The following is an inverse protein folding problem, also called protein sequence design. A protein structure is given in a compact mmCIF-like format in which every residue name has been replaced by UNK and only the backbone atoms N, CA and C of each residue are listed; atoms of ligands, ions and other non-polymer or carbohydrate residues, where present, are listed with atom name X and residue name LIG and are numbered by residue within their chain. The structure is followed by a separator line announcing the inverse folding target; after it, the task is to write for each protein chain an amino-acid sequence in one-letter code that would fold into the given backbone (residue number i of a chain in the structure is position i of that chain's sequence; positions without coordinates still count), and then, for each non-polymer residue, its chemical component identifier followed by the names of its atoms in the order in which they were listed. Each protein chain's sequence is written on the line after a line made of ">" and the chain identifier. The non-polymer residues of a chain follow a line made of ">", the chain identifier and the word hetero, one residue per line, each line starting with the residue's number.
data_IF_784518201493
#
_entry.id   IF_784518201493
#
_cell.length_a   1.000
_cell.length_b   1.000
_cell.length_c   1.000
_cell.angle_alpha   90.00
_cell.angle_beta   90.00
_cell.angle_gamma   90.00
#
_symmetry.space_group_name_H-M   'P 1'
#
loop_
_entity.id
_entity.type
_entity.pdbx_description
1 polymer ?
#
# COMPACT_ATOMS: atom_id res chain seq x y z
N UNK A 1 2.99 -3.53 3.53
CA UNK A 1 3.27 -2.37 2.46
C UNK A 1 2.61 -2.70 1.19
N UNK A 2 2.68 -3.61 0.71
CA UNK A 2 1.99 -3.80 -0.60
C UNK A 2 0.29 -3.52 -1.08
N UNK A 3 -0.67 -4.06 0.04
CA UNK A 3 -1.79 -3.91 -0.19
C UNK A 3 -2.47 -2.05 -0.05
N UNK A 4 -1.21 -1.42 0.81
CA UNK A 4 -1.62 -0.10 0.66
C UNK A 4 -0.66 0.83 -0.57
N UNK A 5 -0.36 0.33 -1.31
CA UNK A 5 0.59 1.13 -2.72
C UNK A 5 -0.28 0.53 -3.57
N UNK A 6 -0.86 -0.86 -3.67
CA UNK A 6 -1.94 -1.25 -4.62
C UNK A 6 -3.08 -0.28 -4.45
N UNK A 7 -3.60 0.22 -3.26
CA UNK A 7 -4.65 1.33 -3.07
C UNK A 7 -4.85 2.53 -3.63
N UNK A 8 -2.98 2.87 -3.01
CA UNK A 8 -3.15 4.30 -3.47
C UNK A 8 -3.06 4.23 -4.97
N UNK A 9 -2.21 3.10 -5.59
CA UNK A 9 -1.87 3.27 -7.05
C UNK A 9 -3.90 3.38 -8.02
N UNK A 10 -4.59 2.37 -7.38
CA UNK A 10 -5.75 1.73 -7.66
C UNK A 10 -6.31 3.45 -7.88
N UNK A 11 -6.05 4.52 -8.24
CA UNK A 11 -6.68 5.60 -8.02
C UNK A 11 -6.11 6.18 -9.85
N UNK A 12 -5.51 5.52 -10.26
CA UNK A 12 -4.77 5.48 -11.26
C UNK A 12 -5.12 4.71 -12.45
N UNK A 13 -6.26 5.21 -13.53
CA UNK A 13 -7.39 3.89 -13.76
C UNK A 13 -6.18 2.64 -14.55
N UNK A 14 -4.93 3.30 -15.13
CA UNK A 14 -4.04 2.23 -15.89
C UNK A 14 -3.74 1.24 -14.34
N UNK A 15 -3.31 1.47 -13.87
CA UNK A 15 -2.77 0.67 -13.07
C UNK A 15 -3.94 -0.05 -12.15
N UNK A 16 -5.21 0.61 -12.08
CA UNK A 16 -6.48 0.10 -11.42
C UNK A 16 -6.95 -1.51 -11.98
N UNK A 17 -6.67 -1.03 -13.55
CA UNK A 17 -7.28 -1.84 -14.86
C UNK A 17 -6.21 -3.36 -14.61
N UNK A 18 -4.48 -3.28 -14.45
CA UNK A 18 -3.85 -3.85 -14.69
C UNK A 18 -3.90 -4.71 -12.85
N UNK A 19 -4.03 -4.36 -11.80
CA UNK A 19 -4.67 -5.13 -10.40
C UNK A 19 -5.61 -6.02 -10.60
N UNK A 20 -6.90 -5.48 -11.40
CA UNK A 20 -8.11 -6.26 -11.76
C UNK A 20 -7.83 -7.51 -12.47
N UNK A 21 -6.75 -7.10 -13.74
CA UNK A 21 -6.51 -8.24 -14.48
C UNK A 21 -5.53 -9.57 -14.03
N UNK A 22 -4.59 -9.15 -13.19
CA UNK A 22 -3.79 -10.01 -12.34
C UNK A 22 -4.87 -10.55 -10.98
N UNK A 23 -5.77 -10.13 -10.32
CA UNK A 23 -6.74 -10.57 -9.44
C UNK A 23 -7.33 -11.90 -10.68
N UNK A 24 -8.00 -11.29 -11.82
CA UNK A 24 -8.39 -12.75 -12.67
C UNK A 24 -7.89 -13.61 -12.92
N UNK A 25 -6.43 -13.01 -13.29
CA UNK A 25 -5.13 -14.24 -13.68
C UNK A 25 -5.00 -15.00 -12.67
N UNK A 26 -4.94 -14.98 -11.19
CA UNK A 26 -4.96 -15.81 -10.37
C UNK A 26 -6.24 -16.42 -9.93
N UNK A 27 -6.93 -16.27 -10.38
CA UNK A 27 -8.48 -16.68 -10.14
C UNK A 27 -9.35 -16.04 -9.09
N UNK A 28 -8.81 -15.08 -8.73
CA UNK A 28 -9.75 -13.96 -7.76
C UNK A 28 -10.89 -13.39 -8.08
N UNK A 29 -12.18 -13.37 -7.61
CA UNK A 29 -13.56 -12.98 -7.91
C UNK A 29 -13.76 -11.39 -7.46
N UNK A 30 -14.99 -10.94 -8.33
CA UNK A 30 -15.31 -9.91 -7.92
C UNK A 30 -15.99 -9.15 -9.17
N UNK A 31 -17.17 -8.54 -8.84
CA UNK A 31 -17.81 -7.85 -9.79
C UNK A 31 -17.70 -6.87 -10.56
N UNK A 32 -16.60 -6.19 -9.87
CA UNK A 32 -16.02 -4.79 -10.48
C UNK A 32 -14.63 -4.35 -10.07
N UNK A 33 -14.11 -3.67 -11.33
CA UNK A 33 -12.39 -3.51 -10.43
C UNK A 33 -12.17 -3.24 -9.34
N UNK A 34 -12.79 -2.63 -9.06
CA UNK A 34 -12.84 -2.25 -7.37
C UNK A 34 -13.19 -3.21 -6.22
N UNK A 35 -13.77 -4.18 -7.21
CA UNK A 35 -13.89 -5.87 -6.10
C UNK A 35 -12.94 -6.65 -6.40
N UNK A 36 -11.95 -6.62 -7.62
CA UNK A 36 -10.87 -7.05 -7.91
C UNK A 36 -9.81 -7.20 -7.02
N UNK A 37 -9.27 -5.44 -7.04
CA UNK A 37 -8.74 -4.81 -6.09
C UNK A 37 -8.37 -5.01 -4.63
N UNK A 38 -9.79 -4.90 -4.34
CA UNK A 38 -9.95 -5.42 -2.74
C UNK A 38 -9.88 -7.13 -2.47
N UNK A 39 -9.78 -8.08 -3.64
CA UNK A 39 -10.04 -9.73 -3.33
C UNK A 39 -8.66 -9.66 -4.09
N UNK A 40 -7.73 -9.18 -4.57
CA UNK A 40 -6.21 -9.07 -4.28
C UNK A 40 -5.33 -8.17 -2.85
N UNK A 41 -5.86 -7.41 -2.78
CA UNK A 41 -5.60 -7.10 -1.20
C UNK A 41 -5.72 -8.18 -0.41
N UNK A 42 -7.15 -8.14 -0.27
CA UNK A 42 -6.97 -9.64 1.08
C UNK A 42 -6.57 -10.80 1.03
N UNK A 43 -6.12 -11.36 -0.65
CA UNK A 43 -4.77 -12.50 -0.82
C UNK A 43 -3.81 -12.06 -0.51
N UNK A 44 -3.47 -10.82 -0.86
CA UNK A 44 -1.98 -10.88 -0.06
C UNK A 44 -2.07 -10.87 1.16
N UNK A 45 -2.97 -10.17 1.99
CA UNK A 45 -2.82 -10.13 3.82
C UNK A 45 -3.39 -11.63 4.31
N UNK A 46 -4.10 -12.37 3.54
CA UNK A 46 -3.73 -13.61 4.13
C UNK A 46 -2.56 -14.58 3.78
N UNK A 47 -2.06 -13.85 2.76
CA UNK A 47 -0.29 -14.78 3.26
C UNK A 47 0.58 -13.86 4.01
N UNK A 48 -0.14 -12.87 4.10
CA UNK A 48 1.15 -12.04 5.44
C UNK A 48 0.49 -12.86 7.31
N UNK A 49 -0.34 -13.02 7.25
CA UNK A 49 -1.32 -14.28 8.48
C UNK A 49 -0.47 -15.22 8.33
N UNK A 50 -0.37 -16.04 7.14
CA UNK A 50 0.05 -17.32 7.25
C UNK A 50 1.97 -17.22 7.51
N UNK A 51 2.74 -16.23 6.64
CA UNK A 51 3.51 -15.82 6.94
C UNK A 51 4.18 -15.51 8.03
N UNK A 52 2.88 -14.85 9.26
CA UNK A 52 3.56 -14.00 10.10
C UNK A 52 4.29 -12.56 10.03
N UNK A 53 4.32 -12.16 8.89
CA UNK A 53 4.04 -10.85 8.62
C UNK A 53 3.31 -9.52 9.49
N UNK A 54 3.76 -8.76 10.37
CA UNK A 54 2.77 -7.90 10.64
C UNK A 54 2.05 -7.37 9.96
N UNK A 55 0.88 -6.79 10.67
CA UNK A 55 -0.03 -5.95 9.87
C UNK A 55 0.27 -4.75 9.90
N UNK A 56 0.79 -3.40 10.55
CA UNK A 56 1.31 -2.82 10.47
C UNK A 56 2.79 -2.27 10.72
N UNK A 57 3.01 -1.22 10.76
CA UNK A 57 4.59 -0.87 11.68
C UNK A 57 4.33 -0.74 13.35
N UNK A 58 2.89 -0.32 13.72
CA UNK A 58 2.83 -0.85 15.24
C UNK A 58 2.95 -2.22 15.57
N UNK A 59 1.95 -2.68 14.87
CA UNK A 59 2.68 -4.52 15.26
C UNK A 59 4.03 -5.15 15.39
N UNK A 60 4.67 -4.27 13.77
CA UNK A 60 5.92 -4.99 14.24
C UNK A 60 7.43 -4.10 15.30
N UNK A 61 6.89 -3.25 15.75
CA UNK A 61 7.24 -2.89 16.77
C UNK A 61 7.71 -1.44 16.94
N UNK A 62 7.48 -0.71 15.96
CA UNK A 62 8.25 0.62 16.05
C UNK A 62 6.93 1.22 17.23
N UNK A 63 7.86 2.05 17.68
CA UNK A 63 7.35 3.07 18.63
C UNK A 63 6.58 4.36 18.18
N UNK A 64 5.31 4.89 18.73
CA UNK A 64 4.75 5.73 17.84
C UNK A 64 5.69 7.21 17.77
N UNK A 65 6.44 7.82 19.05
CA UNK A 65 6.73 8.71 19.23
C UNK A 65 8.34 8.51 17.97
N UNK A 66 9.06 7.94 18.46
CA UNK A 66 9.89 7.36 16.78
C UNK A 66 9.49 7.30 15.49
N UNK A 67 8.63 6.47 15.18
CA UNK A 67 8.10 6.57 14.00
C UNK A 67 7.25 8.35 13.24
N UNK A 68 6.93 9.18 14.62
CA UNK A 68 6.08 10.52 14.49
C UNK A 68 7.75 11.74 14.37
N UNK A 69 8.84 11.36 14.89
CA UNK A 69 10.47 12.16 14.71
C UNK A 69 10.60 11.70 13.22
N UNK A 70 10.71 10.44 12.63
CA UNK A 70 11.55 9.51 11.92
C UNK A 70 10.45 10.49 10.14
N UNK A 71 9.65 10.15 10.61
CA UNK A 71 8.37 10.11 9.25
C UNK A 71 8.60 11.23 7.99
N UNK A 72 8.75 12.35 8.58
CA UNK A 72 9.14 13.52 7.23
C UNK A 72 10.38 12.44 6.41
N UNK A 73 11.75 12.46 7.44
CA UNK A 73 12.88 11.71 6.55
C UNK A 73 12.93 10.68 5.85
N UNK A 74 11.49 9.77 6.37
CA UNK A 74 11.98 8.71 5.71
C UNK A 74 10.77 8.77 4.78
N UNK A 75 9.78 9.96 4.13
CA UNK A 75 8.95 9.87 3.55
C UNK A 75 9.84 11.06 2.20
N UNK A 76 10.65 11.55 2.50
CA UNK A 76 11.57 12.19 1.76
C UNK A 76 12.72 11.48 0.70
N UNK A 77 13.12 10.26 1.87
CA UNK A 77 13.97 9.09 1.41
C UNK A 77 13.41 8.31 0.13
N UNK A 78 12.35 7.57 0.66
CA UNK A 78 10.99 7.19 0.03
C UNK A 78 10.72 7.91 -1.53
N UNK A 79 10.35 8.70 -1.09
CA UNK A 79 10.29 9.56 -3.15
C UNK A 79 11.40 9.90 -3.80
N UNK A 80 12.83 10.29 -3.10
CA UNK A 80 14.42 10.48 -3.64
C UNK A 80 14.40 8.61 -3.83
N UNK A 81 14.16 7.74 -4.02
CA UNK A 81 14.43 6.62 -4.20
C UNK A 81 14.20 6.12 -5.92
N UNK A 82 15.14 5.61 -6.42
CA UNK A 82 15.05 6.04 -7.44
C UNK A 82 13.99 4.93 -8.10
N UNK A 83 13.59 3.38 -7.70
CA UNK A 83 12.44 2.68 -7.78
C UNK A 83 10.95 3.45 -7.64
N UNK A 84 11.02 5.10 -6.75
CA UNK A 84 9.79 5.57 -6.53
C UNK A 84 9.43 6.15 -8.01
N UNK A 85 10.50 6.37 -8.64
CA UNK A 85 10.54 7.65 -10.46
C UNK A 85 9.44 6.27 -11.44
N UNK A 86 9.51 5.45 -10.79
CA UNK A 86 8.28 4.27 -11.82
C UNK A 86 6.78 3.93 -11.15
N UNK A 87 6.69 4.13 -10.47
CA UNK A 87 5.68 4.01 -9.50
C UNK A 87 4.74 4.70 -10.91
N UNK A 88 3.37 3.95 -10.83
CA UNK A 88 2.22 4.10 -11.71
C UNK A 88 1.69 5.43 -11.59
N UNK A 89 1.62 5.71 -10.44
CA UNK A 89 1.18 6.77 -9.84
C UNK A 89 2.48 8.10 -8.95
N UNK A 90 2.40 9.22 -9.56
CA UNK A 90 2.97 10.02 -8.60
C UNK A 90 3.19 9.96 -7.15
N UNK A 91 3.96 10.50 -6.32
CA UNK A 91 4.18 10.67 -5.05
C UNK A 91 4.91 11.56 -4.53
N UNK A 92 4.35 12.62 -3.84
CA UNK A 92 5.22 13.71 -2.84
C UNK A 92 5.61 13.11 -1.73
N UNK A 93 6.64 13.67 -1.11
CA UNK A 93 6.85 13.66 0.63
C UNK A 93 5.20 13.93 1.37
N UNK A 94 4.60 14.95 1.55
CA UNK A 94 3.85 14.86 1.82
C UNK A 94 2.80 13.74 1.47
N UNK A 95 2.53 13.54 0.58
CA UNK A 95 1.48 11.98 0.40
C UNK A 95 1.84 11.27 0.86
N UNK A 96 3.20 11.37 0.71
CA UNK A 96 3.61 9.78 1.36
C UNK A 96 4.03 9.48 2.74
N UNK A 97 4.47 10.78 3.59
CA UNK A 97 3.81 10.71 4.76
C UNK A 97 2.35 10.22 5.22
N UNK A 98 1.22 10.75 4.10
CA UNK A 98 -0.31 10.18 4.94
C UNK A 98 0.06 8.80 4.47
N UNK A 99 0.86 7.95 3.30
CA UNK A 99 1.17 6.37 2.92
C UNK A 99 1.24 5.80 4.58
N UNK A 100 2.25 6.26 4.96
CA UNK A 100 2.95 6.02 5.87
C UNK A 100 2.89 5.89 7.50
N UNK A 101 1.64 6.76 7.30
CA UNK A 101 0.94 6.86 8.43
C UNK A 101 -0.42 6.14 8.25
N UNK A 102 -1.20 5.91 7.25
CA UNK A 102 -2.17 4.85 6.99
C UNK A 102 -1.33 3.11 7.61
N UNK A 103 0.04 2.88 6.59
CA UNK A 103 0.75 1.61 7.35
C UNK A 103 0.90 1.60 8.39
N UNK A 104 0.99 2.36 9.48
CA UNK A 104 1.59 2.51 10.70
C UNK A 104 0.48 2.26 11.54
N UNK A 105 -1.04 3.14 11.20
CA UNK A 105 -1.96 2.57 11.96
C UNK A 105 -2.96 1.47 11.24
N UNK A 106 -2.73 0.89 10.36
CA UNK A 106 -3.68 0.42 9.83
C UNK A 106 -5.13 0.55 9.10
N UNK A 107 -4.78 2.13 9.22
CA UNK A 107 -6.00 3.12 8.31
C UNK A 107 -6.17 2.47 6.48
N UNK A 108 -7.10 2.74 6.06
CA UNK A 108 -7.93 2.63 5.12
C UNK A 108 -6.74 3.62 4.15
N UNK A 109 -6.04 3.65 2.94
CA UNK A 109 -5.99 4.68 1.81
C UNK A 109 -6.67 5.19 0.63
N UNK A 110 -7.37 6.43 0.98
CA UNK A 110 -8.84 6.79 0.04
C UNK A 110 -8.25 7.83 -0.46
N UNK A 111 -6.97 8.12 -0.90
CA UNK A 111 -6.37 9.52 -1.20
C UNK A 111 -5.66 9.11 -2.39
#
# INVERSE_FOLDING_TARGET
>A
YLPYVIKYNAKDPVAAKRYAEIARFVGLGGASEKALINSLCEKINEFNVILNIPATLKDFGIKEDEFKEKIATISENAVGDACTGSNPRTIDPATMERLFTCIYYGTEVDF
#
